data_IF_394887676583
#
_entry.id   IF_394887676583
#
_cell.length_a   1.000
_cell.length_b   1.000
_cell.length_c   1.000
_cell.angle_alpha   90.00
_cell.angle_beta   90.00
_cell.angle_gamma   90.00
#
_symmetry.space_group_name_H-M   'P 1'
#
loop_
_entity.id
_entity.type
_entity.pdbx_description
1 polymer ?
#
# COMPACT_ATOMS: atom_id res chain seq x y z
N UNK A 1 -18.13 11.93 -6.08
CA UNK A 1 -17.64 10.18 -6.18
C UNK A 1 -17.01 10.42 -5.06
N UNK A 2 -17.04 9.22 -4.21
CA UNK A 2 -16.56 8.68 -3.07
C UNK A 2 -15.46 7.57 -3.93
N UNK A 3 -14.17 7.86 -3.91
CA UNK A 3 -13.25 7.16 -4.51
C UNK A 3 -12.65 6.29 -3.14
N UNK A 4 -12.78 5.34 -2.96
CA UNK A 4 -12.38 4.45 -2.09
C UNK A 4 -11.04 4.00 -2.24
N UNK A 5 -9.51 4.40 -1.90
CA UNK A 5 -8.54 3.90 -2.24
C UNK A 5 -8.83 2.24 -1.63
N UNK A 6 -8.33 1.17 -2.06
CA UNK A 6 -7.98 0.21 -1.38
C UNK A 6 -6.30 -0.37 -1.49
N UNK A 7 -6.23 -1.13 -1.19
CA UNK A 7 -5.02 -1.67 -0.59
C UNK A 7 -4.54 -2.10 -1.64
N UNK A 8 -5.02 -2.48 -2.58
CA UNK A 8 -4.39 -3.59 -4.09
C UNK A 8 -3.96 -1.98 -4.85
N UNK A 9 -5.18 -1.01 -5.02
CA UNK A 9 -4.38 0.33 -5.71
C UNK A 9 -3.44 1.11 -5.45
N UNK A 10 -3.09 1.23 -3.75
CA UNK A 10 -2.01 1.49 -3.32
C UNK A 10 -0.81 1.07 -3.80
N UNK A 11 -0.94 -0.30 -3.59
CA UNK A 11 0.40 -1.14 -3.85
C UNK A 11 0.91 -1.03 -5.49
N UNK A 12 -0.78 -0.94 -6.47
CA UNK A 12 -0.01 -1.03 -7.57
C UNK A 12 0.23 0.74 -7.83
N UNK A 13 0.23 1.92 -7.35
CA UNK A 13 0.36 3.04 -7.30
C UNK A 13 2.18 3.11 -6.82
N UNK A 14 2.40 2.00 -5.59
CA UNK A 14 3.82 2.33 -5.58
C UNK A 14 4.53 1.80 -6.50
N UNK A 15 4.15 0.58 -7.02
CA UNK A 15 4.52 -0.33 -8.45
C UNK A 15 4.82 0.52 -9.42
N UNK A 16 3.48 1.69 -9.70
CA UNK A 16 3.75 2.57 -11.01
C UNK A 16 4.70 4.18 -10.80
N UNK A 17 4.47 4.57 -9.61
CA UNK A 17 5.00 5.99 -9.33
C UNK A 17 6.25 5.69 -8.55
N UNK A 18 6.57 4.48 -7.83
CA UNK A 18 8.14 4.69 -6.86
C UNK A 18 8.44 3.41 -7.78
N UNK A 19 8.50 2.93 -8.53
CA UNK A 19 9.04 1.74 -9.24
C UNK A 19 9.40 0.43 -8.17
N UNK A 20 8.82 0.37 -6.98
CA UNK A 20 8.94 -0.28 -6.24
C UNK A 20 8.80 -1.94 -7.26
N UNK A 21 8.79 -3.23 -7.17
CA UNK A 21 8.57 -4.40 -7.90
C UNK A 21 7.65 -4.80 -6.73
N UNK A 22 6.35 -5.62 -7.35
CA UNK A 22 5.64 -5.79 -6.95
C UNK A 22 5.15 -6.67 -5.65
N UNK A 23 6.38 -6.89 -4.95
CA UNK A 23 6.18 -8.13 -3.91
C UNK A 23 6.77 -7.05 -2.84
N UNK A 24 7.65 -5.92 -3.18
CA UNK A 24 8.33 -5.11 -2.15
C UNK A 24 6.73 -3.95 -2.10
N UNK A 25 6.08 -3.48 -3.16
CA UNK A 25 5.38 -2.95 -2.75
C UNK A 25 3.91 -3.34 -2.00
N UNK A 26 3.75 -4.90 -2.21
CA UNK A 26 2.87 -5.43 -1.49
C UNK A 26 3.53 -5.64 0.05
N UNK A 27 4.39 -6.16 0.15
CA UNK A 27 5.12 -5.81 1.23
C UNK A 27 5.31 -4.77 2.38
N UNK A 28 5.26 -3.49 1.72
CA UNK A 28 5.46 -2.16 2.24
C UNK A 28 4.17 -1.62 2.81
N UNK A 29 2.42 -1.90 1.68
CA UNK A 29 1.33 -1.62 2.17
C UNK A 29 0.99 -2.76 3.55
N UNK A 30 1.05 -4.00 3.78
CA UNK A 30 1.07 -4.45 4.80
C UNK A 30 1.84 -4.36 6.10
N UNK A 31 3.09 -4.01 5.76
CA UNK A 31 3.70 -3.36 7.10
C UNK A 31 2.97 -2.02 7.48
N UNK A 32 3.08 -0.98 6.25
CA UNK A 32 2.06 0.41 6.97
C UNK A 32 0.86 0.17 7.60
N UNK A 33 0.02 -0.78 7.10
CA UNK A 33 -1.38 -1.23 7.85
C UNK A 33 -1.04 -1.72 9.39
N UNK A 34 0.08 -2.16 9.50
CA UNK A 34 0.33 -2.96 10.33
C UNK A 34 1.07 -2.11 12.00
N UNK A 35 1.83 -1.46 11.16
CA UNK A 35 2.37 -0.53 12.06
C UNK A 35 1.43 0.39 12.60
N UNK A 36 0.20 0.78 11.81
CA UNK A 36 -0.50 1.91 12.32
C UNK A 36 -1.89 1.02 13.46
N UNK A 37 -1.73 -0.21 13.04
CA UNK A 37 -2.58 -1.04 13.90
C UNK A 37 -2.04 -1.51 15.19
N UNK A 38 -0.63 -1.63 15.15
CA UNK A 38 0.30 -1.57 16.35
C UNK A 38 0.56 -0.02 17.62
N UNK A 39 0.30 1.01 16.66
CA UNK A 39 -0.54 2.44 17.53
C UNK A 39 -1.35 2.66 17.62
N UNK A 40 -2.63 2.33 16.95
CA UNK A 40 -3.77 2.60 17.47
C UNK A 40 -4.93 1.81 18.61
#
# INVERSE_FOLDING_TARGET
MKVTLTKAELADLLFEQVGLNKREAKDMVEGFFEEIRMAL
#
